data_IF_143214555443
#
_entry.id   IF_143214555443
#
_cell.length_a   1.000
_cell.length_b   1.000
_cell.length_c   1.000
_cell.angle_alpha   90.00
_cell.angle_beta   90.00
_cell.angle_gamma   90.00
#
_symmetry.space_group_name_H-M   'P 1'
#
loop_
_entity.id
_entity.type
_entity.pdbx_description
1 polymer ?
#
# COMPACT_ATOMS: atom_id res chain seq x y z
N UNK A 1 28.31 4.44 -17.46
CA UNK A 1 28.05 5.29 -16.58
C UNK A 1 28.53 5.84 -15.08
N UNK A 2 28.90 6.76 -14.75
CA UNK A 2 29.47 6.57 -13.23
C UNK A 2 28.32 6.73 -12.49
N UNK A 3 28.88 5.53 -11.51
CA UNK A 3 27.82 4.63 -10.29
C UNK A 3 27.48 5.78 -9.45
N UNK A 4 27.30 6.20 -8.83
CA UNK A 4 26.14 7.16 -8.04
C UNK A 4 27.04 6.93 -6.78
N UNK A 5 27.38 7.70 -6.24
CA UNK A 5 28.50 7.62 -4.70
C UNK A 5 27.65 8.44 -4.01
N UNK A 6 27.14 7.77 -2.78
CA UNK A 6 26.28 8.38 -1.96
C UNK A 6 25.33 7.02 -0.60
N UNK A 7 25.19 7.20 0.36
CA UNK A 7 24.44 6.40 1.19
C UNK A 7 22.85 6.71 0.54
N UNK A 8 22.54 7.79 0.37
CA UNK A 8 20.86 7.74 0.26
C UNK A 8 20.86 7.24 -1.65
N UNK A 9 21.51 7.63 -2.25
CA UNK A 9 21.93 6.23 -3.60
C UNK A 9 21.64 5.00 -3.49
N UNK A 10 22.31 4.33 -2.46
CA UNK A 10 22.53 3.06 -2.43
C UNK A 10 21.50 2.66 -2.29
N UNK A 11 20.82 3.63 -1.15
CA UNK A 11 19.08 3.11 -0.83
C UNK A 11 18.43 2.95 -1.90
N UNK A 12 17.91 4.07 -2.14
CA UNK A 12 17.24 4.41 -3.47
C UNK A 12 17.59 3.33 -4.32
N UNK A 13 18.79 2.83 -4.97
CA UNK A 13 19.05 1.73 -5.95
C UNK A 13 18.37 0.73 -5.34
N UNK A 14 18.44 0.20 -3.86
CA UNK A 14 18.35 -1.17 -3.42
C UNK A 14 16.95 -1.39 -3.22
N UNK A 15 15.99 -0.12 -3.03
CA UNK A 15 14.65 -0.15 -3.08
C UNK A 15 14.15 -0.39 -4.60
N UNK A 16 14.82 0.43 -5.40
CA UNK A 16 14.44 0.07 -6.91
C UNK A 16 14.60 -1.04 -7.54
N UNK A 17 15.60 -1.57 -7.05
CA UNK A 17 16.17 -3.47 -7.70
C UNK A 17 15.22 -4.15 -6.56
N UNK A 18 14.73 -4.08 -5.32
CA UNK A 18 13.96 -4.90 -4.71
C UNK A 18 12.43 -4.47 -5.20
N UNK A 19 12.27 -3.77 -5.59
CA UNK A 19 11.09 -3.83 -6.36
C UNK A 19 10.85 -4.27 -7.73
N UNK A 20 11.35 -4.43 -8.26
CA UNK A 20 12.20 -4.76 -9.87
C UNK A 20 11.86 -6.38 -9.60
N UNK A 21 12.67 -6.96 -8.52
CA UNK A 21 13.00 -8.37 -8.63
C UNK A 21 12.40 -9.25 -7.78
N UNK A 22 11.83 -8.24 -6.72
CA UNK A 22 10.51 -9.35 -5.69
C UNK A 22 9.30 -8.67 -5.89
N UNK A 23 8.42 -7.89 -6.85
CA UNK A 23 7.57 -7.20 -6.92
C UNK A 23 7.07 -7.33 -8.34
N UNK A 24 8.06 -6.61 -9.69
CA UNK A 24 7.68 -6.63 -11.04
C UNK A 24 7.56 -7.76 -11.57
N UNK A 25 8.81 -8.46 -11.60
CA UNK A 25 9.40 -9.72 -11.95
C UNK A 25 8.62 -11.21 -12.01
N UNK A 26 8.46 -11.49 -10.73
CA UNK A 26 7.74 -12.32 -10.20
C UNK A 26 5.95 -12.35 -10.72
N UNK A 27 5.40 -10.97 -10.47
CA UNK A 27 3.79 -10.39 -11.40
C UNK A 27 3.91 -10.47 -12.49
N UNK A 28 4.94 -10.12 -13.38
CA UNK A 28 4.63 -9.64 -14.75
C UNK A 28 5.03 -10.47 -15.60
N UNK A 29 6.36 -11.21 -15.06
CA UNK A 29 7.12 -12.10 -16.29
C UNK A 29 8.37 -10.71 -16.36
N UNK A 30 9.71 -11.49 -16.64
CA UNK A 30 10.93 -10.93 -17.58
C UNK A 30 10.75 -9.49 -18.62
N UNK A 31 10.07 -10.00 -19.62
CA UNK A 31 10.16 -9.15 -20.81
C UNK A 31 9.08 -8.11 -20.61
N UNK A 32 7.78 -8.16 -20.03
CA UNK A 32 6.50 -6.93 -19.54
C UNK A 32 6.69 -6.51 -18.59
N UNK A 33 8.02 -6.65 -17.55
CA UNK A 33 7.63 -5.89 -16.22
C UNK A 33 8.83 -4.56 -16.53
N UNK A 34 9.71 -4.65 -17.78
CA UNK A 34 10.45 -3.73 -18.18
C UNK A 34 9.72 -2.60 -18.58
N UNK A 35 8.53 -2.35 -18.79
CA UNK A 35 7.49 -1.53 -19.90
C UNK A 35 6.84 -1.30 -18.57
N UNK A 36 6.52 -2.27 -17.37
CA UNK A 36 5.41 -1.77 -16.32
C UNK A 36 6.32 -0.99 -14.94
N UNK A 37 7.58 -0.82 -14.92
CA UNK A 37 8.22 -0.97 -13.89
C UNK A 37 8.37 0.73 -13.52
N UNK A 38 8.40 1.35 -14.36
CA UNK A 38 8.32 2.54 -14.07
C UNK A 38 7.15 3.26 -13.21
N UNK A 39 5.48 2.70 -14.17
CA UNK A 39 4.85 2.95 -13.37
C UNK A 39 4.82 2.13 -11.72
N UNK A 40 4.76 0.96 -11.48
CA UNK A 40 4.95 0.75 -10.57
C UNK A 40 5.66 1.15 -9.31
N UNK A 41 7.16 1.50 -9.85
CA UNK A 41 8.44 2.41 -9.19
C UNK A 41 7.31 3.67 -8.76
N UNK A 42 6.75 4.36 -9.74
CA UNK A 42 5.95 5.37 -9.03
C UNK A 42 5.02 5.43 -8.38
N UNK A 43 4.18 4.50 -8.41
CA UNK A 43 3.17 3.86 -7.53
C UNK A 43 4.03 3.79 -5.74
N UNK A 44 4.96 3.22 -6.00
CA UNK A 44 5.76 2.48 -4.30
C UNK A 44 6.20 4.09 -3.88
N UNK A 45 7.01 4.86 -4.82
CA UNK A 45 7.63 5.77 -3.82
C UNK A 45 6.44 7.02 -3.53
N UNK A 46 5.50 7.33 -4.35
CA UNK A 46 4.37 7.79 -3.80
C UNK A 46 3.44 7.53 -2.98
N UNK A 47 2.95 6.04 -2.31
CA UNK A 47 2.36 5.78 -1.42
C UNK A 47 3.56 5.95 -0.12
N UNK A 48 5.40 5.72 -0.17
CA UNK A 48 5.48 5.45 0.70
C UNK A 48 6.11 7.46 1.28
N UNK A 49 6.30 7.94 0.38
CA UNK A 49 6.58 9.46 0.35
C UNK A 49 5.43 10.41 1.30
N UNK A 50 3.74 9.91 1.12
CA UNK A 50 3.03 9.78 1.94
C UNK A 50 2.77 9.40 3.27
N UNK A 51 3.13 8.14 3.33
CA UNK A 51 3.17 7.51 4.32
C UNK A 51 3.95 8.13 5.79
N UNK A 52 5.39 8.32 5.05
CA UNK A 52 6.36 9.38 5.44
C UNK A 52 6.17 10.65 5.58
N UNK A 53 5.92 11.40 4.81
CA UNK A 53 5.26 12.62 5.31
C UNK A 53 3.97 12.81 6.56
N UNK A 54 3.37 11.86 6.57
CA UNK A 54 2.69 11.58 7.81
C UNK A 54 2.70 11.30 8.94
N UNK A 55 4.11 10.32 9.21
CA UNK A 55 5.23 10.62 9.84
C UNK A 55 5.53 11.65 11.09
N UNK A 56 5.54 12.84 10.19
CA UNK A 56 6.12 14.09 10.93
C UNK A 56 4.92 15.05 11.32
N UNK A 57 5.42 14.83 12.62
CA UNK A 57 3.83 15.55 13.74
C UNK A 57 3.79 16.70 13.25
N UNK A 58 4.26 17.74 12.58
CA UNK A 58 4.32 19.07 12.57
C UNK A 58 3.34 19.61 11.35
N UNK A 59 3.75 18.99 10.02
CA UNK A 59 3.23 18.79 8.81
C UNK A 59 1.77 18.53 8.29
N UNK A 60 1.01 18.24 9.75
CA UNK A 60 -0.13 17.93 9.67
C UNK A 60 -0.88 16.82 8.94
N UNK A 61 -0.85 15.43 9.14
CA UNK A 61 -1.25 14.44 8.53
C UNK A 61 -2.14 14.08 7.75
N UNK A 62 -1.65 14.53 6.19
CA UNK A 62 -1.92 14.30 4.91
C UNK A 62 -3.52 12.92 5.19
N UNK A 63 -2.56 11.93 5.59
CA UNK A 63 -3.26 10.76 5.69
C UNK A 63 -3.92 10.21 6.46
N UNK A 64 -3.81 11.11 7.96
CA UNK A 64 -4.86 11.00 8.92
C UNK A 64 -6.38 11.58 9.13
N UNK A 65 -6.75 12.24 7.19
CA UNK A 65 -8.10 12.46 7.06
C UNK A 65 -8.49 11.57 6.15
N UNK A 66 -9.82 11.01 6.38
CA UNK A 66 -10.32 10.06 5.39
C UNK A 66 -10.92 10.47 3.95
N UNK A 67 -10.99 11.50 3.98
CA UNK A 67 -10.69 12.57 2.69
C UNK A 67 -9.67 12.25 1.62
N UNK A 68 -8.39 12.35 2.09
CA UNK A 68 -7.22 12.39 1.68
C UNK A 68 -6.81 10.70 1.58
N UNK A 69 -6.70 10.00 2.42
CA UNK A 69 -6.49 8.55 2.22
C UNK A 69 -7.81 7.89 1.09
N UNK A 70 -9.12 8.32 0.94
CA UNK A 70 -9.81 7.72 -0.06
C UNK A 70 -9.67 8.34 -1.17
N UNK A 71 -9.41 9.42 -1.01
CA UNK A 71 -9.07 9.87 -2.61
C UNK A 71 -7.62 9.26 -3.22
N UNK A 72 -6.71 8.86 -2.04
CA UNK A 72 -5.28 8.54 -2.59
C UNK A 72 -5.64 7.07 -2.96
N UNK A 73 -6.71 6.25 -2.51
CA UNK A 73 -6.77 4.73 -3.08
C UNK A 73 -7.87 5.19 -3.83
N UNK A 74 -8.54 5.70 -4.26
CA UNK A 74 -10.05 5.81 -5.31
C UNK A 74 -8.59 6.37 -6.51
N UNK A 75 -7.61 7.17 -6.13
CA UNK A 75 -7.05 7.69 -7.49
C UNK A 75 -6.16 6.10 -7.76
N UNK A 76 -5.78 5.34 -7.11
CA UNK A 76 -4.99 4.02 -6.82
C UNK A 76 -5.36 3.11 -7.30
N UNK A 77 -6.98 3.03 -7.61
CA UNK A 77 -8.06 2.08 -8.16
C UNK A 77 -8.18 2.51 -9.25
N UNK A 78 -8.31 3.58 -9.34
CA UNK A 78 -8.36 4.35 -11.22
C UNK A 78 -7.62 4.03 -11.56
N UNK A 79 -6.06 3.87 -11.10
CA UNK A 79 -4.88 3.56 -12.17
C UNK A 79 -4.67 2.15 -12.55
N UNK A 80 -5.15 1.49 -11.73
CA UNK A 80 -5.48 0.00 -11.89
C UNK A 80 -5.88 -0.32 -12.96
N UNK A 81 -7.60 -0.13 -12.91
CA UNK A 81 -8.69 0.01 -13.68
C UNK A 81 -8.26 0.12 -14.98
N UNK A 82 -7.58 1.57 -14.78
CA UNK A 82 -7.32 2.03 -16.38
C UNK A 82 -5.85 1.42 -16.60
N UNK A 83 -5.25 0.67 -16.03
CA UNK A 83 -4.06 0.07 -17.52
C UNK A 83 -4.43 -1.43 -16.78
N UNK A 84 -5.36 -1.94 -16.44
CA UNK A 84 -5.92 -3.06 -17.16
C UNK A 84 -7.02 -2.73 -18.48
N UNK A 85 -7.28 -1.63 -18.33
CA UNK A 85 -8.65 -1.77 -19.38
C UNK A 85 -8.00 -1.23 -20.76
N UNK A 86 -6.28 -0.16 -20.71
CA UNK A 86 -5.66 0.05 -21.42
C UNK A 86 -4.97 -1.37 -22.29
N UNK A 87 -4.84 -1.79 -21.85
CA UNK A 87 -4.11 -3.14 -22.53
C UNK A 87 -5.29 -4.59 -22.78
N UNK A 88 -6.12 -4.85 -22.03
CA UNK A 88 -7.11 -5.70 -22.72
C UNK A 88 -8.07 -5.19 -23.00
N UNK A 89 -8.41 -4.05 -23.06
CA UNK A 89 -9.79 -3.00 -23.37
C UNK A 89 -10.48 -2.97 -23.04
N UNK A 90 -11.78 -2.55 -22.39
CA UNK A 90 -12.78 -2.71 -21.56
C UNK A 90 -13.28 -3.27 -21.43
N UNK A 91 -14.14 -4.17 -22.19
CA UNK A 91 -14.69 -5.47 -22.29
C UNK A 91 -13.49 -6.29 -21.73
N UNK A 92 -12.98 -6.44 -22.34
CA UNK A 92 -11.58 -7.92 -21.89
C UNK A 92 -11.06 -7.80 -20.32
N UNK A 93 -10.88 -6.59 -20.12
CA UNK A 93 -10.71 -6.74 -18.66
C UNK A 93 -11.60 -7.03 -17.47
N UNK A 94 -12.80 -6.76 -17.94
CA UNK A 94 -14.24 -7.75 -16.72
C UNK A 94 -14.41 -8.61 -17.01
N UNK A 95 -14.27 -9.21 -18.53
CA UNK A 95 -14.20 -11.02 -18.51
C UNK A 95 -12.97 -11.17 -17.92
N UNK A 96 -11.85 -10.82 -18.22
CA UNK A 96 -10.77 -11.25 -17.80
C UNK A 96 -10.72 -11.44 -16.11
N UNK A 97 -11.83 -10.78 -15.45
CA UNK A 97 -11.84 -10.95 -14.20
C UNK A 97 -11.98 -12.44 -13.26
N UNK A 98 -13.17 -12.79 -14.52
CA UNK A 98 -13.40 -14.33 -14.44
C UNK A 98 -12.70 -15.73 -14.95
N UNK A 99 -12.13 -16.51 -14.25
CA UNK A 99 -11.02 -17.34 -14.65
C UNK A 99 -11.94 -18.57 -15.56
N UNK A 100 -11.18 -18.84 -16.39
CA UNK A 100 -11.59 -19.64 -17.68
C UNK A 100 -11.93 -21.15 -17.24
N UNK A 101 -12.84 -21.48 -16.64
CA UNK A 101 -13.10 -22.72 -15.51
C UNK A 101 -14.09 -23.53 -17.09
N UNK A 102 -13.71 -25.00 -17.06
CA UNK A 102 -14.70 -25.57 -17.96
C UNK A 102 -15.67 -26.08 -16.94
N UNK A 103 -16.94 -25.54 -16.88
CA UNK A 103 -18.00 -26.03 -16.34
C UNK A 103 -19.45 -26.37 -17.56
N UNK A 104 -19.92 -27.20 -17.06
CA UNK A 104 -21.24 -27.83 -17.75
C UNK A 104 -22.37 -26.55 -17.70
N UNK A 105 -22.55 -26.30 -18.98
CA UNK A 105 -23.42 -25.15 -19.14
C UNK A 105 -24.34 -24.40 -18.08
N UNK A 106 -24.88 -25.50 -17.47
CA UNK A 106 -26.09 -24.91 -16.82
C UNK A 106 -25.38 -24.57 -15.00
N UNK A 107 -24.45 -25.20 -14.69
CA UNK A 107 -23.42 -24.72 -13.90
C UNK A 107 -22.67 -23.19 -13.90
N UNK A 108 -22.32 -22.93 -14.88
CA UNK A 108 -21.69 -21.88 -15.75
C UNK A 108 -22.45 -20.82 -15.84
N UNK A 109 -23.93 -20.97 -16.22
CA UNK A 109 -24.47 -20.12 -16.03
C UNK A 109 -25.17 -19.06 -15.13
N UNK A 110 -24.79 -20.03 -13.53
CA UNK A 110 -25.28 -19.67 -12.05
C UNK A 110 -23.83 -19.19 -11.84
N UNK A 111 -22.58 -19.94 -11.76
CA UNK A 111 -21.38 -19.64 -11.00
C UNK A 111 -20.26 -18.70 -11.75
N UNK A 112 -20.46 -18.14 -13.47
CA UNK A 112 -19.92 -17.44 -13.61
C UNK A 112 -20.02 -15.83 -13.12
N UNK A 113 -21.64 -15.26 -13.22
CA UNK A 113 -22.15 -14.06 -12.78
C UNK A 113 -21.33 -13.94 -11.00
N UNK A 114 -21.54 -15.41 -10.53
CA UNK A 114 -21.46 -15.15 -8.64
C UNK A 114 -19.85 -15.10 -8.80
N UNK A 115 -18.94 -15.94 -9.76
CA UNK A 115 -17.57 -15.04 -9.11
C UNK A 115 -17.09 -14.22 -10.21
N UNK A 116 -17.78 -13.54 -11.05
CA UNK A 116 -17.91 -12.41 -11.38
C UNK A 116 -18.06 -10.72 -10.45
N UNK A 117 -19.22 -11.13 -9.33
CA UNK A 117 -19.97 -10.77 -8.83
C UNK A 117 -18.63 -10.48 -7.36
N UNK A 118 -18.13 -11.50 -7.03
CA UNK A 118 -17.00 -11.86 -6.03
C UNK A 118 -15.60 -11.37 -6.15
N UNK A 119 -15.16 -11.44 -7.62
CA UNK A 119 -14.33 -10.69 -8.11
C UNK A 119 -14.27 -8.98 -7.92
N UNK A 120 -15.15 -8.19 -8.41
CA UNK A 120 -15.54 -6.96 -8.60
C UNK A 120 -15.60 -6.72 -7.41
N UNK A 121 -16.54 -6.90 -6.20
CA UNK A 121 -16.52 -6.70 -4.78
C UNK A 121 -15.22 -6.93 -3.78
N UNK A 122 -14.00 -7.82 -4.64
CA UNK A 122 -13.00 -8.46 -3.74
C UNK A 122 -11.63 -6.78 -4.04
N UNK A 123 -12.33 -5.99 -5.59
CA UNK A 123 -11.29 -5.35 -5.92
C UNK A 123 -11.86 -4.04 -4.88
N UNK A 124 -12.92 -3.79 -4.93
CA UNK A 124 -13.30 -2.85 -4.20
C UNK A 124 -12.86 -2.87 -2.28
N UNK A 125 -13.11 -3.90 -1.98
CA UNK A 125 -12.53 -4.13 -0.34
C UNK A 125 -11.22 -4.29 -0.09
N UNK A 126 -10.28 -4.66 -1.33
CA UNK A 126 -9.24 -4.57 -1.40
C UNK A 126 -8.98 -3.10 -1.34
N UNK A 127 -8.90 -2.21 -2.17
CA UNK A 127 -8.76 -0.56 -2.06
C UNK A 127 -9.27 -0.09 -0.73
N UNK A 128 -10.70 -0.22 -0.28
CA UNK A 128 -11.16 -0.03 0.92
C UNK A 128 -10.34 -0.43 1.79
N UNK A 129 -10.26 -1.72 1.98
CA UNK A 129 -9.10 -1.92 3.09
C UNK A 129 -7.93 -1.13 3.49
N UNK A 130 -6.88 -1.22 2.13
CA UNK A 130 -6.16 -0.26 2.05
C UNK A 130 -5.94 1.18 2.64
N UNK A 131 -7.32 1.57 1.95
CA UNK A 131 -7.51 3.00 2.61
C UNK A 131 -7.47 3.51 3.77
N UNK A 132 -8.31 2.32 4.56
CA UNK A 132 -8.52 1.95 6.44
C UNK A 132 -7.74 1.64 6.79
N UNK A 133 -6.67 1.49 6.40
CA UNK A 133 -5.31 0.33 7.01
C UNK A 133 -4.60 1.92 7.04
N UNK A 134 -4.25 2.66 6.18
CA UNK A 134 -3.56 3.78 6.76
C UNK A 134 -4.08 4.40 7.14
N UNK A 135 -5.43 5.37 7.12
CA UNK A 135 -5.82 6.23 7.50
C UNK A 135 -5.89 5.44 9.54
N UNK A 136 -6.25 4.13 9.44
CA UNK A 136 -5.64 3.93 11.53
C UNK A 136 -4.49 3.45 11.73
N UNK A 137 -3.64 3.54 10.97
CA UNK A 137 -1.78 3.80 11.63
C UNK A 137 -2.21 4.79 11.92
N UNK A 138 -2.01 5.80 10.82
CA UNK A 138 -1.96 6.99 10.93
C UNK A 138 -2.74 7.77 12.62
N UNK A 139 -3.89 7.46 12.44
CA UNK A 139 -4.80 7.76 13.74
C UNK A 139 -4.72 7.48 15.14
N UNK A 140 -4.27 5.36 14.87
CA UNK A 140 -3.84 5.20 16.08
C UNK A 140 -2.20 5.68 16.74
N UNK A 141 -1.60 5.96 15.84
CA UNK A 141 -0.35 5.89 15.67
C UNK A 141 0.03 7.65 16.97
N UNK A 142 -1.06 8.32 16.46
CA UNK A 142 -0.51 9.77 16.42
C UNK A 142 -1.61 9.74 18.21
N UNK A 143 -2.53 9.08 18.18
CA UNK A 143 -3.44 8.44 19.46
C UNK A 143 -2.59 8.07 20.60
N UNK A 144 -1.63 7.16 20.09
CA UNK A 144 -0.74 6.86 21.20
C UNK A 144 0.54 7.17 21.91
N UNK A 145 1.07 8.20 20.46
CA UNK A 145 2.00 9.17 21.30
C UNK A 145 1.27 10.43 22.05
N UNK A 146 -0.04 10.85 21.97
CA UNK A 146 -0.21 11.65 22.72
C UNK A 146 -0.50 11.56 24.09
N UNK A 147 -1.17 10.12 24.25
CA UNK A 147 -1.40 9.38 25.60
C UNK A 147 -0.42 9.02 26.16
N UNK A 148 1.26 9.07 25.48
CA UNK A 148 2.04 8.51 26.48
C UNK A 148 2.71 10.18 26.72
N UNK A 149 2.67 11.26 25.62
CA UNK A 149 3.19 12.26 26.00
C UNK A 149 2.07 12.17 27.16
N UNK A 150 0.73 12.48 27.34
CA UNK A 150 0.13 12.52 28.62
C UNK A 150 0.21 12.05 29.96
N UNK A 151 0.84 11.13 29.87
CA UNK A 151 1.02 10.03 30.98
C UNK A 151 2.00 10.68 31.15
N UNK A 152 3.40 11.65 30.69
CA UNK A 152 4.48 12.54 31.50
C UNK A 152 4.26 13.51 32.11
N UNK A 153 3.29 14.18 31.31
CA UNK A 153 2.26 15.23 32.01
C UNK A 153 2.07 15.16 33.23
N UNK A 154 1.06 14.20 33.35
CA UNK A 154 0.40 14.16 34.34
C UNK A 154 0.85 13.53 35.68
N UNK A 155 1.96 13.10 35.42
CA UNK A 155 2.94 12.38 36.28
C UNK A 155 4.03 13.54 37.15
N UNK A 156 4.20 15.07 36.26
CA UNK A 156 4.99 15.60 36.38
C UNK A 156 5.55 16.11 38.07
N UNK A 157 3.96 16.29 38.68
CA UNK A 157 4.17 16.71 40.32
C UNK A 157 4.34 15.71 40.95
N UNK A 158 4.95 14.55 40.58
CA UNK A 158 4.65 13.27 41.14
C UNK A 158 6.21 12.82 41.04
N UNK A 159 6.16 11.95 42.06
CA UNK A 159 7.96 10.94 42.41
C UNK A 159 7.77 9.88 40.87
N UNK A 160 6.36 9.77 40.68
CA UNK A 160 6.23 8.69 39.58
C UNK A 160 6.89 9.24 38.17
N UNK A 161 7.40 10.38 38.21
CA UNK A 161 7.96 10.40 36.69
C UNK A 161 8.68 10.26 36.50
N UNK A 162 9.58 9.61 37.18
CA UNK A 162 11.45 9.38 36.90
C UNK A 162 10.91 7.79 36.80
N UNK A 163 9.72 6.82 36.87
CA UNK A 163 9.51 5.80 36.08
C UNK A 163 8.93 5.76 34.88
N UNK A 164 7.64 6.92 35.03
CA UNK A 164 6.63 6.88 33.84
C UNK A 164 7.56 7.74 32.54
N UNK A 165 8.39 8.96 32.53
CA UNK A 165 8.70 9.64 31.67
C UNK A 165 9.90 8.65 30.69
N UNK A 166 10.80 7.69 31.11
CA UNK A 166 11.43 6.83 30.64
C UNK A 166 10.88 5.88 29.47
N UNK A 167 9.15 5.19 30.85
CA UNK A 167 9.05 3.99 29.88
C UNK A 167 7.80 4.86 29.15
N UNK A 168 7.39 5.76 28.97
CA UNK A 168 6.80 6.81 28.05
C UNK A 168 7.81 6.89 26.77
N UNK A 169 8.37 7.27 27.16
CA UNK A 169 9.55 7.60 25.76
C UNK A 169 10.12 6.62 25.10
N UNK A 170 10.30 5.14 25.85
CA UNK A 170 10.80 4.12 25.06
C UNK A 170 9.55 3.16 24.55
N UNK A 171 8.62 3.63 24.68
CA UNK A 171 7.03 2.90 24.49
C UNK A 171 7.24 3.92 23.15
N UNK A 172 6.87 5.30 22.75
CA UNK A 172 6.96 6.38 21.81
C UNK A 172 8.12 5.89 20.58
N UNK A 173 9.14 5.53 21.15
CA UNK A 173 10.27 5.08 20.02
C UNK A 173 10.07 3.75 19.48
N UNK A 174 9.60 2.86 20.09
CA UNK A 174 8.89 1.68 19.86
C UNK A 174 7.98 1.46 18.65
N UNK A 175 7.34 2.42 19.34
CA UNK A 175 5.70 2.60 18.46
C UNK A 175 6.11 3.44 17.17
N UNK A 176 6.92 4.15 17.26
CA UNK A 176 7.49 4.63 15.71
C UNK A 176 7.93 4.59 14.84
N UNK A 177 8.94 3.13 15.21
CA UNK A 177 9.80 2.04 14.70
C UNK A 177 8.50 1.19 13.93
N UNK A 178 7.30 1.18 14.59
CA UNK A 178 6.59 0.12 13.85
C UNK A 178 5.85 0.55 13.49
N UNK A 179 5.57 2.02 13.24
CA UNK A 179 4.38 2.76 12.14
C UNK A 179 5.44 3.42 11.09
N UNK A 180 6.92 3.55 10.85
CA UNK A 180 8.00 3.28 9.95
C UNK A 180 7.32 1.98 9.21
N UNK A 181 7.54 1.06 9.87
CA UNK A 181 7.72 -0.42 9.33
C UNK A 181 6.33 -0.39 8.33
N UNK A 182 5.53 -0.29 9.20
CA UNK A 182 4.22 -0.11 8.57
C UNK A 182 4.27 0.77 7.51
N UNK A 183 4.44 1.91 7.60
CA UNK A 183 4.75 2.53 6.26
C UNK A 183 5.32 1.93 5.01
N UNK A 184 6.53 1.19 5.00
CA UNK A 184 7.17 0.57 4.62
C UNK A 184 5.96 -0.62 3.63
N UNK A 185 5.37 -1.79 4.77
CA UNK A 185 4.94 -2.59 4.30
C UNK A 185 3.33 -1.79 3.51
N UNK A 186 3.06 -0.80 3.87
CA UNK A 186 1.71 -0.38 2.93
C UNK A 186 2.05 0.29 1.77
N UNK A 187 3.33 1.03 1.41
CA UNK A 187 4.11 1.16 0.22
C UNK A 187 4.42 0.00 -1.03
N UNK A 188 4.41 -1.36 0.17
CA UNK A 188 5.18 -2.32 -0.42
C UNK A 188 3.61 -3.46 -1.15
N UNK A 189 2.63 -3.54 -0.65
CA UNK A 189 1.17 -4.14 -0.88
C UNK A 189 0.68 -3.27 -2.02
N UNK A 190 0.52 -1.78 -2.15
CA UNK A 190 0.29 -1.30 -3.00
C UNK A 190 1.23 -1.71 -4.23
N UNK A 191 2.16 -1.72 -4.65
CA UNK A 191 2.95 -1.96 -5.32
C UNK A 191 2.97 -3.44 -5.86
N UNK A 192 2.69 -3.76 -5.11
CA UNK A 192 2.53 -5.83 -5.35
C UNK A 192 1.51 -5.89 -6.18
N UNK A 193 0.09 -5.27 -5.40
CA UNK A 193 -1.24 -5.12 -5.99
C UNK A 193 -1.23 -4.73 -7.40
N UNK A 194 -0.57 -3.73 -7.71
CA UNK A 194 -0.56 -3.17 -9.13
C UNK A 194 0.14 -4.01 -10.02
N UNK A 195 1.37 -4.65 -9.40
CA UNK A 195 2.07 -5.82 -10.29
C UNK A 195 0.75 -6.93 -10.67
N UNK A 196 0.45 -7.04 -9.76
CA UNK A 196 -0.30 -8.60 -9.43
C UNK A 196 -1.49 -8.42 -10.77
N UNK A 197 -2.71 -6.88 -10.72
CA UNK A 197 -3.08 -6.75 -11.62
C UNK A 197 -2.87 -6.59 -13.21
N UNK A 198 -1.70 -6.10 -13.14
CA UNK A 198 -1.14 -5.46 -14.37
C UNK A 198 0.03 -7.67 -15.09
N UNK A 199 0.16 -8.27 -13.89
CA UNK A 199 0.16 -9.33 -14.56
C UNK A 199 -1.18 -10.42 -14.94
N UNK A 200 -2.32 -9.95 -14.10
CA UNK A 200 -3.19 -10.84 -14.27
C UNK A 200 -3.80 -10.41 -16.23
N UNK A 201 -3.37 -9.07 -16.48
CA UNK A 201 -4.07 -8.63 -17.24
C UNK A 201 -2.93 -8.57 -18.43
N UNK A 202 -1.62 -9.11 -18.29
CA UNK A 202 -0.62 -9.38 -18.80
C UNK A 202 -0.71 -10.98 -19.97
N UNK A 203 -1.31 -11.77 -18.64
CA UNK A 203 -0.70 -13.16 -18.94
C UNK A 203 -2.82 -13.45 -18.50
N UNK A 204 -3.48 -13.40 -19.23
CA UNK A 204 -5.08 -14.48 -19.09
C UNK A 204 -4.70 -15.66 -19.90
N UNK A 205 -5.21 -16.23 -18.68
CA UNK A 205 -5.55 -17.62 -19.09
C UNK A 205 -5.98 -18.16 -19.80
#
# INVERSE_FOLDING_TARGET
GERPRGRVWNLLETLLVFIRDEVARPCIGEHEAKKFLPLIWTIFFFVLGCNLLGLVPWLGSPTGALATTGTLALIMFLCVIGAGMAKMGPIGFWIGQVPSMELPLPLAIVLKPMIFAIEVMGLFIKHFVLAMRLLANMTAGHLVLAVLLAFIAASWQSMAVWGVAPASILGATAFSMLELFVAFLQAYIFAFLAALFIGMAVHPH
#
